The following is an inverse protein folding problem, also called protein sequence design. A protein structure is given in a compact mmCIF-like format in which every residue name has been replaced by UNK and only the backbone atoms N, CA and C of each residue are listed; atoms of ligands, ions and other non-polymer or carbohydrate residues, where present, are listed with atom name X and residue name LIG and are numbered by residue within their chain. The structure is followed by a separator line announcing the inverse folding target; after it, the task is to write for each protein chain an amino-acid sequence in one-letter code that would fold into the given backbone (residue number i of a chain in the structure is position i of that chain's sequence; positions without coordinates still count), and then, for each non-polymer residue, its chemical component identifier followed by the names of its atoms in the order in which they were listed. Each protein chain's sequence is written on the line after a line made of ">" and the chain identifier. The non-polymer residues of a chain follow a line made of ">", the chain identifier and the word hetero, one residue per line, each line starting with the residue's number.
data_IF_751832066613
#
_entry.id   IF_751832066613
#
_cell.length_a   1.000
_cell.length_b   1.000
_cell.length_c   1.000
_cell.angle_alpha   90.00
_cell.angle_beta   90.00
_cell.angle_gamma   90.00
#
_symmetry.space_group_name_H-M   'P 1'
#
loop_
_entity.id
_entity.type
_entity.pdbx_description
1 polymer ?
#
# COMPACT_ATOMS: atom_id res chain seq x y z
N UNK A 1 13.28 17.82 -4.06
CA UNK A 1 13.79 19.09 -5.03
C UNK A 1 13.12 20.00 -4.10
N UNK A 2 12.86 20.19 -3.22
CA UNK A 2 12.44 21.32 -2.26
C UNK A 2 11.89 22.22 -3.02
N UNK A 3 10.62 21.68 -3.96
CA UNK A 3 9.48 22.83 -3.96
C UNK A 3 8.27 22.43 -3.85
N UNK A 4 7.77 23.27 -3.06
CA UNK A 4 6.28 22.86 -1.98
C UNK A 4 5.21 22.52 -2.86
N UNK A 5 5.33 23.25 -4.19
CA UNK A 5 3.95 22.79 -4.68
C UNK A 5 3.77 21.28 -4.86
N UNK A 6 4.74 20.36 -5.18
CA UNK A 6 4.85 18.56 -5.26
C UNK A 6 4.56 18.28 -4.07
N UNK A 7 4.44 18.88 -2.74
CA UNK A 7 4.49 18.51 -1.26
C UNK A 7 3.02 18.64 -1.16
N UNK A 8 2.40 20.22 -1.52
CA UNK A 8 1.43 19.85 -1.46
C UNK A 8 0.09 19.15 -1.90
N UNK A 9 0.94 18.97 -3.33
CA UNK A 9 -0.52 18.17 -4.25
C UNK A 9 -0.30 16.85 -3.72
N UNK A 10 0.99 16.31 -3.63
CA UNK A 10 1.05 14.94 -2.82
C UNK A 10 0.01 14.75 -1.54
N UNK A 11 0.19 15.51 -0.47
CA UNK A 11 -0.24 15.42 0.65
C UNK A 11 -2.00 15.33 0.18
N UNK A 12 -2.67 16.43 -1.03
CA UNK A 12 -3.74 16.68 -0.86
C UNK A 12 -4.15 15.41 -1.60
N UNK A 13 -3.13 14.77 -2.55
CA UNK A 13 -4.14 13.17 -3.28
C UNK A 13 -3.74 12.00 -1.94
N UNK A 14 -2.88 12.33 -1.16
CA UNK A 14 -3.13 11.13 -0.17
C UNK A 14 -4.33 11.34 0.77
N UNK A 15 -4.41 12.25 1.00
CA UNK A 15 -5.65 12.61 2.20
C UNK A 15 -7.34 12.51 1.71
N UNK A 16 -7.26 13.05 0.28
CA UNK A 16 -8.44 12.99 -0.77
C UNK A 16 -8.76 11.17 -1.04
N UNK A 17 -7.67 10.28 -0.69
CA UNK A 17 -7.84 8.76 -1.19
C UNK A 17 -8.37 8.21 0.33
N UNK A 18 -10.29 7.90 -0.11
CA UNK A 18 -10.82 7.16 0.68
C UNK A 18 -12.31 8.21 1.50
N UNK A 19 -11.69 9.32 0.96
CA UNK A 19 -13.07 10.29 1.16
C UNK A 19 -14.21 10.21 0.57
N UNK A 20 -15.23 10.87 1.59
CA UNK A 20 -16.85 11.23 0.56
C UNK A 20 -16.67 12.37 0.51
N UNK A 21 -17.13 12.50 -1.04
CA UNK A 21 -17.54 11.47 -1.50
C UNK A 21 -16.41 11.01 -2.58
N UNK A 22 -16.50 9.94 -2.58
CA UNK A 22 -15.69 8.69 -3.28
C UNK A 22 -15.63 8.86 -4.96
N UNK A 23 -14.19 9.70 -5.14
CA UNK A 23 -14.16 9.64 -6.71
C UNK A 23 -14.18 8.43 -7.42
N UNK A 24 -13.66 7.75 -7.04
CA UNK A 24 -13.88 6.78 -8.01
C UNK A 24 -14.95 5.85 -7.98
N UNK A 25 -15.98 6.15 -6.90
CA UNK A 25 -17.41 5.36 -7.07
C UNK A 25 -18.38 6.29 -7.88
N UNK A 26 -17.81 7.71 -7.76
CA UNK A 26 -18.95 8.56 -8.71
C UNK A 26 -18.59 8.29 -10.23
N UNK A 27 -17.00 8.30 -10.73
CA UNK A 27 -16.61 7.98 -11.91
C UNK A 27 -17.32 6.60 -12.52
N UNK A 28 -17.29 5.41 -11.63
CA UNK A 28 -17.78 3.84 -11.47
C UNK A 28 -19.59 4.28 -11.54
N UNK A 29 -20.36 5.31 -11.14
CA UNK A 29 -21.86 5.03 -10.91
C UNK A 29 -21.95 6.32 -12.75
N UNK A 30 -20.78 7.55 -13.20
CA UNK A 30 -21.42 8.17 -14.38
C UNK A 30 -21.02 7.17 -15.09
N UNK A 31 -20.45 6.20 -15.35
CA UNK A 31 -20.37 5.03 -15.96
C UNK A 31 -21.44 3.66 -16.02
N UNK A 32 -22.52 4.03 -15.60
CA UNK A 32 -23.75 3.17 -15.36
C UNK A 32 -22.98 1.77 -14.84
N UNK A 33 -22.23 1.93 -14.18
CA UNK A 33 -21.72 0.39 -13.51
C UNK A 33 -20.91 -0.17 -14.19
N UNK A 34 -19.96 0.53 -14.77
CA UNK A 34 -19.29 -0.53 -15.68
C UNK A 34 -18.15 -0.27 -15.65
N UNK A 35 -17.00 -1.10 -15.57
CA UNK A 35 -15.63 -1.46 -15.21
C UNK A 35 -14.92 -0.85 -16.37
N UNK A 36 -13.96 -0.78 -16.31
CA UNK A 36 -13.32 -0.06 -17.47
C UNK A 36 -12.12 -1.35 -17.89
N UNK A 37 -12.13 -2.44 -16.65
CA UNK A 37 -10.67 -3.51 -17.15
C UNK A 37 -12.45 -4.78 -16.76
N UNK A 38 -12.46 -5.36 -17.91
CA UNK A 38 -13.64 -6.77 -17.90
C UNK A 38 -12.97 -8.10 -16.66
N UNK A 39 -11.63 -7.63 -16.10
CA UNK A 39 -11.52 -8.86 -15.14
C UNK A 39 -12.21 -8.30 -13.75
N UNK A 40 -12.87 -6.89 -13.60
CA UNK A 40 -13.06 -6.16 -12.17
C UNK A 40 -15.13 -6.69 -12.73
N UNK A 41 -15.45 -7.85 -12.17
CA UNK A 41 -17.52 -7.98 -12.28
C UNK A 41 -18.19 -6.92 -11.32
N UNK A 42 -17.43 -6.36 -10.27
CA UNK A 42 -17.93 -5.49 -9.18
C UNK A 42 -17.21 -4.50 -9.00
N UNK A 43 -17.24 -3.73 -8.46
CA UNK A 43 -16.57 -2.10 -7.89
C UNK A 43 -16.09 -2.65 -6.28
N UNK A 44 -15.09 -2.70 -6.41
CA UNK A 44 -13.86 -3.28 -5.28
C UNK A 44 -13.68 -2.03 -4.58
N UNK A 45 -13.08 -1.25 -4.06
CA UNK A 45 -12.89 0.20 -2.73
C UNK A 45 -12.01 -0.31 -2.36
N UNK A 46 -11.69 -1.57 -1.75
CA UNK A 46 -10.42 -2.06 -1.49
C UNK A 46 -9.58 -2.54 -2.56
N UNK A 47 -9.82 -2.63 -3.35
CA UNK A 47 -8.98 -3.01 -4.74
C UNK A 47 -7.94 -1.46 -5.00
N UNK A 48 -8.48 -0.47 -4.69
CA UNK A 48 -8.06 0.59 -5.36
C UNK A 48 -7.45 1.84 -3.96
N UNK A 49 -7.61 0.84 -2.90
CA UNK A 49 -7.25 1.24 -1.53
C UNK A 49 -8.06 2.70 -1.17
N UNK A 50 -9.39 2.73 -0.88
CA UNK A 50 -10.47 3.89 -1.32
C UNK A 50 -12.03 3.35 -0.37
N UNK A 51 -11.65 2.52 0.44
CA UNK A 51 -12.45 2.03 1.70
C UNK A 51 -12.97 2.68 2.42
N UNK A 52 -11.06 2.97 3.11
CA UNK A 52 -11.78 4.31 3.93
C UNK A 52 -10.69 5.32 4.10
N UNK A 53 -10.29 6.08 4.83
CA UNK A 53 -9.39 7.55 4.50
C UNK A 53 -8.36 6.80 5.09
N UNK A 54 -7.08 7.13 4.42
CA UNK A 54 -5.94 6.34 4.35
C UNK A 54 -5.47 6.55 6.07
N UNK A 55 -5.86 7.32 6.63
CA UNK A 55 -5.44 7.15 8.15
C UNK A 55 -5.84 6.44 8.90
N UNK A 56 -7.19 5.99 8.50
CA UNK A 56 -8.20 4.97 9.11
C UNK A 56 -8.43 3.76 8.54
N UNK A 57 -7.15 3.47 7.37
CA UNK A 57 -7.06 1.96 7.34
C UNK A 57 -6.43 1.15 8.15
N UNK A 58 -6.65 0.02 8.09
CA UNK A 58 -5.87 -0.94 9.47
C UNK A 58 -5.18 -1.82 8.88
N UNK A 59 -5.65 -2.24 7.58
CA UNK A 59 -4.98 -3.36 7.05
C UNK A 59 -4.52 -3.10 5.42
N UNK A 60 -3.32 -3.74 4.81
CA UNK A 60 -3.22 -3.52 3.83
C UNK A 60 -3.89 -4.55 2.53
N UNK A 61 -4.64 -3.32 1.82
CA UNK A 61 -5.62 -4.15 1.11
C UNK A 61 -5.34 -3.62 -0.43
N UNK A 62 -5.93 -4.39 -1.30
CA UNK A 62 -6.39 -4.55 -2.66
C UNK A 62 -4.94 -4.57 -3.68
N UNK A 63 -4.54 -3.96 -4.95
CA UNK A 63 -3.54 -4.87 -5.75
C UNK A 63 -2.07 -3.97 -4.62
N UNK A 64 -1.48 -5.03 -4.86
CA UNK A 64 -0.11 -5.51 -3.72
C UNK A 64 0.69 -4.09 -4.00
N UNK A 65 1.17 -3.55 -5.15
CA UNK A 65 2.27 -2.97 -5.41
C UNK A 65 1.81 -1.16 -5.53
N UNK A 66 0.36 -1.34 -5.78
CA UNK A 66 -0.34 -0.16 -5.66
C UNK A 66 -0.15 0.40 -3.96
N UNK A 67 -0.42 -0.19 -3.34
CA UNK A 67 -0.83 -0.30 -1.79
C UNK A 67 0.55 0.19 -1.20
N UNK A 68 1.68 -0.81 -1.39
CA UNK A 68 3.31 -0.36 -0.92
C UNK A 68 4.14 0.85 -1.79
N UNK A 69 3.56 1.28 -2.59
CA UNK A 69 3.65 2.80 -2.80
C UNK A 69 3.25 3.98 -2.76
N UNK A 70 1.96 4.05 -2.36
CA UNK A 70 1.03 5.14 -1.73
C UNK A 70 1.97 4.78 -0.02
N UNK A 71 1.52 3.81 0.47
CA UNK A 71 2.06 3.68 1.63
C UNK A 71 4.13 4.16 1.86
N UNK A 72 4.52 4.33 0.98
CA UNK A 72 6.20 5.15 0.58
C UNK A 72 5.51 6.44 0.70
N UNK A 73 4.83 7.00 -0.30
CA UNK A 73 4.44 8.12 -0.10
C UNK A 73 3.69 8.91 1.07
N UNK A 74 3.05 8.04 1.75
CA UNK A 74 2.75 8.38 2.77
C UNK A 74 3.90 8.59 4.25
N UNK A 75 4.70 7.90 3.99
CA UNK A 75 5.82 7.83 4.86
C UNK A 75 6.61 8.65 4.87
N UNK A 76 7.02 9.36 3.72
CA UNK A 76 7.79 10.55 2.99
C UNK A 76 7.17 11.44 3.30
N UNK A 77 5.83 11.75 3.43
CA UNK A 77 4.96 12.69 4.11
C UNK A 77 4.81 13.08 5.20
N UNK A 78 4.81 11.98 6.21
CA UNK A 78 5.43 11.95 7.19
C UNK A 78 6.46 12.50 7.97
N UNK A 79 7.17 12.40 7.50
CA UNK A 79 8.45 12.83 7.85
C UNK A 79 8.77 14.27 7.40
N UNK A 80 7.84 14.61 6.46
CA UNK A 80 8.67 15.65 5.89
C UNK A 80 7.93 16.81 6.66
N UNK A 81 6.51 16.81 6.90
CA UNK A 81 5.59 17.32 7.34
C UNK A 81 5.41 16.91 9.34
N UNK A 82 6.30 16.32 9.40
CA UNK A 82 6.04 15.89 10.97
C UNK A 82 4.85 15.50 11.56
N UNK A 83 3.98 14.97 10.43
CA UNK A 83 2.61 14.45 10.85
C UNK A 83 2.68 12.70 11.62
N UNK A 84 2.41 13.12 12.72
CA UNK A 84 2.39 11.75 13.92
C UNK A 84 1.28 10.93 13.81
N UNK A 85 -0.12 11.42 13.17
CA UNK A 85 -1.07 10.72 12.87
C UNK A 85 -1.04 9.92 11.45
N UNK A 86 -0.34 10.49 10.32
CA UNK A 86 0.54 9.53 9.15
C UNK A 86 1.34 8.85 9.42
N UNK A 87 1.96 8.92 10.46
CA UNK A 87 3.48 8.07 10.92
C UNK A 87 2.78 6.94 11.69
N UNK A 88 1.58 7.05 12.54
CA UNK A 88 0.85 5.79 13.26
C UNK A 88 -0.05 5.24 12.00
N UNK A 89 -0.53 5.53 10.82
CA UNK A 89 -0.69 4.81 10.09
C UNK A 89 -0.30 4.25 8.92
N UNK A 90 1.27 4.98 8.82
CA UNK A 90 2.03 3.95 8.37
C UNK A 90 2.69 3.05 9.14
N UNK A 91 2.95 3.24 10.33
CA UNK A 91 3.11 1.60 11.12
C UNK A 91 2.42 0.55 11.29
N UNK A 92 0.77 0.83 11.41
CA UNK A 92 -0.02 0.15 11.24
C UNK A 92 -0.07 -0.78 9.84
N UNK A 93 -0.30 -0.40 9.36
CA UNK A 93 -0.04 -0.90 7.50
C UNK A 93 1.32 -2.02 7.62
N UNK A 94 2.37 -1.45 7.51
CA UNK A 94 3.71 -1.78 7.55
C UNK A 94 4.00 -3.28 8.36
N UNK A 95 3.05 -2.82 9.84
CA UNK A 95 3.12 -3.92 11.00
C UNK A 95 2.18 -5.43 9.93
N UNK A 96 0.83 -4.71 9.54
CA UNK A 96 0.11 -5.42 9.23
C UNK A 96 0.85 -6.19 7.93
N UNK A 97 1.21 -5.57 7.19
CA UNK A 97 2.35 -6.13 5.90
C UNK A 97 3.12 -7.47 6.49
N UNK A 98 3.97 -6.84 6.91
CA UNK A 98 5.26 -7.53 7.75
C UNK A 98 5.14 -8.95 8.47
N UNK A 99 4.08 -8.43 9.33
CA UNK A 99 3.39 -9.56 10.63
C UNK A 99 2.83 -10.66 9.94
N UNK A 100 2.10 -10.13 8.73
CA UNK A 100 0.63 -11.15 8.89
C UNK A 100 0.35 -11.48 7.14
N UNK A 101 0.83 -10.34 6.01
CA UNK A 101 0.49 -11.01 4.92
C UNK A 101 1.80 -10.83 3.84
N UNK A 102 3.09 -10.97 4.59
CA UNK A 102 4.72 -11.68 4.24
C UNK A 102 4.81 -13.06 4.09
N UNK A 103 5.44 -13.66 3.05
CA UNK A 103 5.81 -14.67 3.07
C UNK A 103 7.10 -14.90 3.87
N UNK A 104 7.76 -15.91 4.27
CA UNK A 104 9.27 -15.71 4.75
C UNK A 104 10.16 -15.37 3.89
N UNK A 105 9.96 -15.23 2.82
CA UNK A 105 10.99 -15.06 1.49
C UNK A 105 11.32 -13.72 1.31
N UNK A 106 10.12 -12.89 1.76
CA UNK A 106 9.74 -11.58 2.34
C UNK A 106 9.14 -11.24 0.94
N UNK A 107 8.23 -12.40 -0.27
CA UNK A 107 7.25 -11.50 -0.69
C UNK A 107 5.80 -11.33 -0.03
N UNK A 108 5.38 -10.47 -0.86
CA UNK A 108 3.70 -10.14 -0.64
C UNK A 108 3.04 -10.31 -1.24
N UNK A 109 1.45 -9.91 -1.52
CA UNK A 109 0.69 -10.31 -3.05
C UNK A 109 0.37 -11.79 -2.76
N UNK A 110 -0.44 -12.24 -2.23
CA UNK A 110 -0.67 -13.95 -2.61
C UNK A 110 -1.58 -14.27 -3.83
N UNK A 111 -2.49 -13.09 -3.91
CA UNK A 111 -3.21 -13.56 -5.42
C UNK A 111 -2.78 -13.00 -6.47
N UNK A 112 -2.46 -14.01 -7.24
CA UNK A 112 -2.39 -13.61 -8.98
C UNK A 112 -3.81 -12.88 -9.35
N UNK A 113 -4.84 -13.20 -8.65
CA UNK A 113 -5.83 -12.63 -9.08
C UNK A 113 -6.29 -11.04 -8.82
N UNK A 114 -5.90 -10.26 -9.45
CA UNK A 114 -5.55 -8.75 -9.95
C UNK A 114 -4.69 -8.55 -8.58
N UNK A 115 -3.68 -8.99 -8.68
CA UNK A 115 -2.58 -8.55 -8.33
C UNK A 115 -2.19 -8.83 -6.51
N UNK A 116 -3.33 -8.96 -5.64
CA UNK A 116 -3.56 -7.99 -4.40
C UNK A 116 -3.21 -8.89 -3.05
N UNK A 117 -3.49 -7.86 -2.42
CA UNK A 117 -3.41 -9.01 -0.99
C UNK A 117 -4.51 -9.28 -0.94
N UNK A 118 -5.07 -10.74 0.57
CA UNK A 118 -5.58 -11.47 0.74
C UNK A 118 -5.98 -10.76 2.23
N UNK A 119 -6.61 -11.97 2.85
CA UNK A 119 -6.79 -11.90 4.28
C UNK A 119 -5.61 -11.93 4.94
N UNK A 120 -5.52 -11.72 5.98
CA UNK A 120 -4.47 -12.19 7.40
C UNK A 120 -4.01 -13.51 6.91
N UNK A 121 -2.73 -13.95 7.07
CA UNK A 121 -2.19 -15.35 7.25
C UNK A 121 -2.80 -16.37 6.03
N UNK A 122 -3.70 -15.36 5.12
CA UNK A 122 -3.79 -16.34 3.89
C UNK A 122 -2.59 -16.53 3.33
N UNK A 123 -1.41 -17.17 3.12
CA UNK A 123 0.17 -17.46 2.64
C UNK A 123 0.09 -18.49 2.16
N UNK A 124 -0.73 -19.47 1.22
CA UNK A 124 -0.53 -20.79 0.51
C UNK A 124 1.08 -20.83 -0.33
N UNK A 125 1.58 -21.65 -0.41
CA UNK A 125 3.35 -21.85 -0.79
C UNK A 125 2.85 -22.61 -2.33
N UNK A 126 1.64 -23.07 -2.50
CA UNK A 126 1.51 -24.09 -3.45
C UNK A 126 0.73 -22.97 -4.93
N UNK A 127 0.53 -21.60 -4.33
CA UNK A 127 -0.20 -21.12 -5.30
C UNK A 127 0.00 -19.20 -4.97
N UNK A 128 1.19 -18.86 -3.99
CA UNK A 128 1.68 -17.83 -4.03
C UNK A 128 2.08 -17.12 -5.54
N UNK A 129 1.47 -15.64 -5.74
CA UNK A 129 2.11 -14.83 -6.28
C UNK A 129 2.97 -13.96 -6.19
N UNK A 130 3.28 -13.18 -5.69
CA UNK A 130 4.41 -12.60 -4.78
C UNK A 130 5.06 -11.94 -5.86
N UNK A 131 4.96 -11.20 -6.75
CA UNK A 131 5.76 -10.57 -8.17
C UNK A 131 7.06 -9.79 -7.20
N UNK A 132 7.99 -9.59 -8.08
CA UNK A 132 8.99 -8.50 -7.59
C UNK A 132 8.53 -7.24 -7.70
N UNK A 133 7.79 -6.78 -8.37
CA UNK A 133 7.29 -5.32 -8.41
C UNK A 133 6.98 -4.55 -6.60
N UNK A 134 5.62 -6.04 -6.32
CA UNK A 134 5.79 -5.77 -5.04
C UNK A 134 7.04 -5.70 -4.16
N UNK A 135 7.42 -6.85 -4.14
CA UNK A 135 8.94 -6.99 -3.01
C UNK A 135 9.68 -5.66 -3.72
N UNK A 136 9.76 -5.02 -4.35
CA UNK A 136 10.93 -3.69 -4.47
C UNK A 136 9.35 -2.31 -4.08
N UNK A 137 8.55 -2.83 -3.81
CA UNK A 137 7.78 -1.64 -3.48
C UNK A 137 7.62 -1.47 -1.98
N UNK A 138 7.64 -2.68 -1.29
CA UNK A 138 7.85 -2.91 0.05
C UNK A 138 9.26 -2.87 0.80
N UNK A 139 10.28 -2.83 -0.24
CA UNK A 139 11.76 -2.54 0.53
C UNK A 139 11.91 -0.79 0.28
N UNK A 140 10.85 -0.27 -0.96
CA UNK A 140 10.65 1.35 -0.70
C UNK A 140 9.96 1.90 0.48
N UNK A 141 8.88 1.15 0.58
CA UNK A 141 8.22 1.34 1.78
C UNK A 141 8.73 1.26 3.19
N UNK A 142 9.88 -0.18 3.41
CA UNK A 142 10.47 -0.31 4.76
C UNK A 142 11.55 0.88 4.85
N UNK A 143 12.22 1.06 3.72
CA UNK A 143 13.15 1.93 4.04
C UNK A 143 13.08 3.45 4.14
N UNK A 144 11.66 3.89 3.89
CA UNK A 144 11.17 5.25 4.11
C UNK A 144 10.65 5.35 5.71
N UNK A 145 10.06 4.18 5.91
CA UNK A 145 9.84 3.83 7.50
C UNK A 145 11.38 3.84 8.21
N UNK A 146 12.16 3.48 7.63
CA UNK A 146 13.32 3.52 8.42
C UNK A 146 13.87 5.17 8.61
N UNK A 147 13.82 5.90 7.32
CA UNK A 147 14.41 7.26 7.35
C UNK A 147 12.99 7.96 8.39
N UNK A 148 11.96 7.92 8.36
CA UNK A 148 10.93 8.43 9.41
C UNK A 148 11.20 8.16 10.39
N UNK A 149 11.65 6.81 11.30
CA UNK A 149 11.93 6.65 13.23
C UNK A 149 13.08 6.84 13.25
N UNK A 150 13.93 6.41 12.12
CA UNK A 150 15.38 5.94 12.49
C UNK A 150 15.95 4.61 13.56
N UNK A 151 14.76 4.23 13.17
CA UNK A 151 14.96 2.43 13.31
C UNK A 151 15.49 1.30 12.08
N UNK A 152 16.59 0.77 12.42
CA UNK A 152 17.21 0.06 11.75
C UNK A 152 16.65 -1.90 11.33
N UNK A 153 15.59 -1.89 12.28
CA UNK A 153 14.28 -3.30 12.06
C UNK A 153 14.15 -3.18 10.63
N UNK A 154 13.14 -2.36 9.98
CA UNK A 154 12.86 -2.31 8.67
C UNK A 154 13.99 -2.32 7.88
N UNK A 155 15.33 -2.50 7.40
CA UNK A 155 16.17 -3.09 6.83
C UNK A 155 16.55 -4.25 6.95
N UNK A 156 16.14 -5.33 7.89
CA UNK A 156 16.13 -6.77 7.85
C UNK A 156 14.43 -7.12 6.76
N UNK A 157 13.54 -6.23 6.69
CA UNK A 157 12.53 -6.56 5.63
C UNK A 157 13.08 -6.56 4.05
N UNK A 158 14.14 -5.24 3.85
CA UNK A 158 14.60 -4.90 2.65
C UNK A 158 15.63 -5.88 2.47
N UNK A 159 16.20 -6.41 2.94
CA UNK A 159 17.45 -7.64 2.96
C UNK A 159 16.80 -8.44 2.57
N UNK A 160 15.70 -9.48 3.57
CA UNK A 160 15.25 -10.60 2.78
C UNK A 160 14.42 -10.42 1.78
N UNK A 161 13.81 -9.65 1.41
CA UNK A 161 12.87 -8.87 -0.04
C UNK A 161 14.18 -8.72 -1.17
N UNK A 162 15.13 -8.30 -1.33
CA UNK A 162 16.30 -7.81 -2.00
C UNK A 162 17.00 -9.85 -2.41
N UNK A 163 17.68 -10.32 -1.20
CA UNK A 163 18.17 -11.45 -1.16
C UNK A 163 17.64 -12.62 -1.83
N UNK A 164 15.75 -12.61 -1.68
CA UNK A 164 15.09 -13.87 -2.09
C UNK A 164 13.54 -14.00 -2.72
N UNK A 165 13.56 -12.35 -2.87
CA UNK A 165 12.49 -12.13 -4.21
C UNK A 165 12.74 -11.37 -5.36
N UNK A 166 13.58 -10.33 -5.26
CA UNK A 166 14.39 -9.58 -6.31
C UNK A 166 15.48 -10.12 -7.32
#
# INVERSE_FOLDING_TARGET
>A
TGNRSYLTLADYFIRQRGQEPNYLMEEYKSRQGRNLFPEFREYDDKYAQVHAPVLKQETAEGHAVRAVYMYSAMADLARVERDEEMAAACQRLYENIVKKRMYITGGIGSSGTLERFTADYDLPNDRMYCESCASVGLMMFAQRMASLTGEAVYYDVVERALCNTV
#
